data_IF_211642856302
#
_entry.id   IF_211642856302
#
_cell.length_a   1.000
_cell.length_b   1.000
_cell.length_c   1.000
_cell.angle_alpha   90.00
_cell.angle_beta   90.00
_cell.angle_gamma   90.00
#
_symmetry.space_group_name_H-M   'P 1'
#
loop_
_entity.id
_entity.type
_entity.pdbx_description
1 polymer ?
#
# COMPACT_ATOMS: atom_id res chain seq x y z
N UNK A 1 23.51 30.03 8.21
CA UNK A 1 23.72 29.18 9.78
C UNK A 1 22.58 29.50 10.76
N UNK A 2 21.86 28.56 11.17
CA UNK A 2 20.32 28.48 11.87
C UNK A 2 21.40 29.17 14.16
N UNK A 3 22.58 28.34 13.69
CA UNK A 3 23.35 28.64 14.58
C UNK A 3 24.79 28.98 14.91
N UNK A 4 24.80 30.52 14.84
CA UNK A 4 26.27 30.65 14.47
C UNK A 4 27.10 30.77 15.51
N UNK A 5 26.88 30.05 17.04
CA UNK A 5 27.62 29.96 17.81
C UNK A 5 28.03 28.99 18.57
N UNK A 6 27.59 27.82 17.81
CA UNK A 6 28.06 26.58 18.01
C UNK A 6 29.00 26.37 16.59
N UNK A 7 30.12 25.87 17.76
CA UNK A 7 31.50 25.27 17.05
C UNK A 7 31.41 24.39 16.76
N UNK A 8 30.99 23.33 15.25
CA UNK A 8 30.34 21.99 15.32
C UNK A 8 31.85 21.65 14.32
N UNK A 9 32.07 20.16 14.75
CA UNK A 9 33.15 19.50 14.01
C UNK A 9 32.48 18.84 12.55
N UNK A 10 32.29 19.64 11.88
CA UNK A 10 32.22 19.52 10.40
C UNK A 10 32.39 18.28 10.00
N UNK A 11 33.68 17.42 10.16
CA UNK A 11 33.82 16.39 9.54
C UNK A 11 32.92 15.53 9.90
N UNK A 12 32.47 14.63 11.01
CA UNK A 12 31.54 13.90 11.44
C UNK A 12 30.60 14.40 10.45
N UNK A 13 29.91 15.15 10.21
CA UNK A 13 28.46 16.06 10.25
C UNK A 13 28.09 16.04 8.67
N UNK A 14 29.24 16.04 8.06
CA UNK A 14 28.96 15.85 6.18
C UNK A 14 28.58 14.81 5.61
N UNK A 15 27.33 14.69 4.67
CA UNK A 15 27.11 13.79 3.58
C UNK A 15 27.67 13.35 2.81
N UNK A 16 27.72 11.74 3.13
CA UNK A 16 29.48 11.14 2.12
C UNK A 16 29.40 11.21 0.73
N UNK A 17 28.02 11.73 0.25
CA UNK A 17 27.09 12.06 -1.35
C UNK A 17 27.76 13.63 -1.85
N UNK A 18 27.59 14.07 -1.11
CA UNK A 18 27.98 15.63 -0.90
C UNK A 18 28.85 16.56 -0.19
N UNK A 19 30.29 16.46 -0.38
CA UNK A 19 30.82 17.10 0.67
C UNK A 19 31.01 18.40 0.81
N UNK A 20 29.83 19.28 0.50
CA UNK A 20 29.37 20.62 0.82
C UNK A 20 28.18 20.81 1.79
N UNK A 21 27.57 19.29 1.70
CA UNK A 21 26.29 19.65 2.59
C UNK A 21 26.26 18.52 4.01
N UNK A 22 25.82 19.08 4.79
CA UNK A 22 25.49 18.61 5.82
C UNK A 22 24.34 17.85 5.98
N UNK A 23 24.17 16.09 6.21
CA UNK A 23 23.10 15.10 6.47
C UNK A 23 22.40 15.13 7.78
N UNK A 24 21.12 16.18 7.93
CA UNK A 24 20.83 15.39 9.47
C UNK A 24 20.23 14.00 9.92
N UNK A 25 19.86 13.87 8.93
CA UNK A 25 19.40 12.50 8.81
C UNK A 25 20.75 11.21 9.19
N UNK A 26 21.18 11.26 8.39
CA UNK A 26 22.85 10.72 8.60
C UNK A 26 23.68 11.04 10.08
N UNK A 27 23.61 12.02 10.63
CA UNK A 27 24.40 12.62 12.05
C UNK A 27 23.18 11.99 12.86
N UNK A 28 21.83 11.84 13.08
CA UNK A 28 21.37 10.96 13.59
C UNK A 28 21.57 9.79 14.14
N UNK A 29 21.49 9.36 12.56
CA UNK A 29 22.29 7.76 12.64
C UNK A 29 23.48 7.26 13.46
N UNK A 30 24.07 8.15 12.87
CA UNK A 30 25.39 7.93 13.60
C UNK A 30 25.48 8.76 14.96
N UNK A 31 24.66 9.23 15.52
CA UNK A 31 25.07 9.59 17.15
C UNK A 31 23.55 8.87 17.98
N UNK A 32 22.56 8.19 17.31
CA UNK A 32 21.69 7.67 18.23
C UNK A 32 22.18 5.95 18.93
N UNK A 33 22.04 5.89 20.06
CA UNK A 33 22.51 4.55 20.85
C UNK A 33 21.34 3.66 20.24
N UNK A 34 20.34 3.89 19.36
CA UNK A 34 19.48 2.62 18.77
C UNK A 34 19.21 3.15 17.11
N UNK A 35 18.78 3.22 16.23
CA UNK A 35 18.08 3.56 15.43
C UNK A 35 17.11 2.43 15.07
N UNK A 36 15.88 2.73 14.57
CA UNK A 36 14.85 1.58 13.82
C UNK A 36 13.72 2.23 12.80
N UNK A 37 13.52 1.17 12.10
CA UNK A 37 12.62 1.46 10.99
C UNK A 37 11.25 0.69 10.91
N UNK A 38 10.61 0.97 10.37
CA UNK A 38 8.96 0.36 10.14
C UNK A 38 9.13 -1.30 9.89
N UNK A 39 9.46 -1.69 9.75
CA UNK A 39 9.56 -3.18 9.26
C UNK A 39 11.08 -4.13 9.01
N UNK A 40 10.91 -5.32 9.52
CA UNK A 40 12.55 -5.80 9.53
C UNK A 40 12.89 -6.28 7.90
N UNK A 41 11.88 -6.66 7.05
CA UNK A 41 12.50 -6.29 5.53
C UNK A 41 12.62 -5.12 4.69
N UNK A 42 12.24 -4.41 5.14
CA UNK A 42 12.48 -3.10 5.10
C UNK A 42 13.65 -2.74 5.38
N UNK A 43 13.89 -3.05 7.39
CA UNK A 43 15.36 -2.91 7.09
C UNK A 43 16.31 -3.48 6.52
N UNK A 44 16.17 -4.50 5.90
CA UNK A 44 17.25 -4.87 4.94
C UNK A 44 17.12 -4.30 3.42
N UNK A 45 15.64 -3.56 3.00
CA UNK A 45 16.08 -3.22 1.52
C UNK A 45 17.14 -1.90 2.31
N UNK A 46 16.93 -0.76 3.13
CA UNK A 46 17.25 0.10 3.13
C UNK A 46 19.15 0.21 3.46
N UNK A 47 19.55 -1.03 3.83
CA UNK A 47 21.22 -1.38 3.66
C UNK A 47 21.95 -1.10 2.30
N UNK A 48 21.00 -1.75 1.49
CA UNK A 48 21.39 -1.58 0.06
C UNK A 48 21.23 -0.47 -0.85
N UNK A 49 22.26 -0.11 -1.54
CA UNK A 49 22.10 1.43 -2.18
C UNK A 49 20.71 1.13 -3.38
N UNK A 50 20.32 2.11 -3.86
CA UNK A 50 19.07 2.54 -4.61
C UNK A 50 19.51 2.23 -5.81
N UNK A 51 18.65 1.15 -7.14
CA UNK A 51 18.98 1.46 -8.37
C UNK A 51 17.65 1.55 -8.90
N UNK A 52 17.28 2.59 -9.10
CA UNK A 52 15.70 2.81 -9.51
C UNK A 52 16.01 2.73 -11.37
N UNK A 53 14.37 2.59 -11.64
CA UNK A 53 13.31 2.02 -10.95
C UNK A 53 12.97 0.46 -10.60
N UNK A 54 14.28 -0.16 -10.91
CA UNK A 54 14.14 -1.65 -9.89
C UNK A 54 14.02 -1.85 -8.60
N UNK A 55 14.71 -0.59 -7.93
CA UNK A 55 14.76 -1.08 -6.75
C UNK A 55 14.95 0.49 -6.04
N UNK A 56 14.85 0.64 -4.91
CA UNK A 56 14.43 1.87 -3.85
C UNK A 56 15.11 0.77 -2.78
N UNK A 57 16.62 1.70 -2.02
CA UNK A 57 17.11 1.20 -0.99
C UNK A 57 17.73 2.54 0.04
N UNK A 58 18.94 2.58 0.58
CA UNK A 58 18.79 3.78 1.44
C UNK A 58 19.17 5.02 0.72
N UNK A 59 19.27 5.04 -0.06
CA UNK A 59 19.06 6.84 -1.31
C UNK A 59 20.17 7.30 -0.57
N UNK A 60 21.26 6.58 -0.03
CA UNK A 60 22.27 7.35 -0.16
C UNK A 60 22.76 7.42 2.00
N UNK A 61 21.82 6.49 2.33
CA UNK A 61 22.06 6.53 3.89
C UNK A 61 22.70 5.09 4.42
N UNK A 62 22.57 4.19 3.14
CA UNK A 62 22.59 3.07 3.56
C UNK A 62 24.00 2.71 4.14
N UNK A 63 25.33 3.61 4.34
CA UNK A 63 26.81 3.62 4.25
C UNK A 63 26.31 4.13 6.09
N UNK A 64 25.83 4.97 6.47
CA UNK A 64 25.41 4.70 8.11
C UNK A 64 24.44 4.28 8.45
N UNK A 65 23.47 3.20 7.89
CA UNK A 65 22.75 2.28 8.20
C UNK A 65 23.43 1.41 8.41
N UNK A 66 24.15 0.39 7.22
CA UNK A 66 25.29 -0.57 7.46
C UNK A 66 25.94 -0.96 8.92
N UNK A 67 27.17 0.41 9.44
CA UNK A 67 27.65 1.23 10.81
C UNK A 67 26.39 0.51 11.31
N UNK A 68 25.45 1.31 11.72
CA UNK A 68 24.43 1.36 12.82
C UNK A 68 23.85 -0.38 13.00
N UNK A 69 23.71 -1.25 11.99
CA UNK A 69 23.48 -2.77 11.87
C UNK A 69 24.60 -3.68 12.27
N UNK A 70 26.27 -3.38 11.59
CA UNK A 70 26.95 -3.82 11.92
C UNK A 70 27.42 -4.02 13.63
N UNK A 71 26.99 -2.72 13.95
CA UNK A 71 27.05 -2.18 15.90
C UNK A 71 25.89 -3.21 16.62
N UNK A 72 25.17 -3.63 15.89
CA UNK A 72 24.07 -4.10 16.33
C UNK A 72 22.62 -3.01 16.83
N UNK A 73 22.36 -1.75 16.49
CA UNK A 73 21.84 -0.65 17.14
C UNK A 73 20.57 -0.26 15.96
N UNK A 74 21.09 -1.13 14.32
CA UNK A 74 19.63 -0.62 13.67
C UNK A 74 18.65 -1.81 14.03
N UNK A 75 17.20 -1.61 13.90
CA UNK A 75 16.03 -2.72 14.50
C UNK A 75 15.19 -2.16 13.12
N UNK A 76 14.20 -2.81 12.82
CA UNK A 76 13.01 -3.17 12.08
C UNK A 76 11.79 -3.52 12.87
N UNK A 77 11.15 -2.89 13.07
CA UNK A 77 10.02 -2.82 14.11
C UNK A 77 8.54 -2.58 13.15
N UNK A 78 7.61 -4.00 12.98
CA UNK A 78 6.50 -3.41 12.42
C UNK A 78 5.41 -2.41 12.87
N UNK A 79 5.27 -1.66 12.48
CA UNK A 79 4.06 -0.68 13.00
C UNK A 79 2.66 -1.85 13.11
N UNK A 80 2.07 -1.01 13.86
CA UNK A 80 0.49 -1.94 15.02
C UNK A 80 -0.65 -1.32 13.83
N UNK A 81 -1.61 -2.51 14.01
CA UNK A 81 -3.07 -1.35 13.28
C UNK A 81 -3.96 -1.73 14.49
N UNK A 82 -5.18 -0.81 14.42
CA UNK A 82 -6.16 -0.74 15.38
C UNK A 82 -6.98 -2.34 15.15
N UNK A 83 -7.78 -2.97 16.21
CA UNK A 83 -8.37 -4.24 15.97
C UNK A 83 -9.45 -3.85 17.05
N UNK A 84 -9.69 -2.67 17.27
CA UNK A 84 -10.96 -2.48 18.05
C UNK A 84 -12.27 -1.98 17.35
N UNK A 85 -13.38 -2.63 17.29
CA UNK A 85 -14.56 -2.20 16.78
C UNK A 85 -14.63 -2.64 15.13
N UNK A 86 -13.91 -4.13 15.10
CA UNK A 86 -14.07 -4.44 13.69
C UNK A 86 -15.66 -4.45 13.31
N UNK A 87 -16.10 -3.90 12.05
CA UNK A 87 -17.64 -4.15 11.51
C UNK A 87 -17.18 -5.61 10.88
N UNK A 88 -18.60 -6.28 10.86
CA UNK A 88 -18.95 -7.54 10.25
C UNK A 88 -19.76 -7.00 9.03
N UNK A 89 -19.39 -7.13 7.65
CA UNK A 89 -19.99 -7.17 6.64
C UNK A 89 -21.03 -8.14 6.71
N UNK A 90 -22.56 -7.66 6.29
CA UNK A 90 -23.54 -8.34 6.21
C UNK A 90 -23.62 -9.03 4.96
N UNK A 91 -23.65 -10.40 5.03
CA UNK A 91 -23.22 -11.24 4.46
C UNK A 91 -25.19 -11.03 3.67
N UNK A 92 -24.28 -10.86 1.80
CA UNK A 92 -25.79 -10.64 1.09
C UNK A 92 -25.58 -8.84 0.84
N UNK A 93 -25.23 -8.29 1.61
CA UNK A 93 -26.00 -6.80 1.12
C UNK A 93 -24.34 -6.46 0.50
N UNK A 94 -23.05 -7.42 -0.14
CA UNK A 94 -22.07 -6.84 -0.94
C UNK A 94 -22.22 -5.50 -1.10
N UNK A 95 -21.54 -4.51 -1.03
CA UNK A 95 -21.03 -3.45 -2.22
C UNK A 95 -22.19 -2.40 -1.30
N UNK A 96 -23.52 -2.61 -0.91
CA UNK A 96 -24.32 -1.48 -0.96
C UNK A 96 -23.89 -0.27 0.15
N UNK A 97 -23.11 -0.58 1.11
CA UNK A 97 -22.42 0.46 2.15
C UNK A 97 -21.36 1.11 1.30
N UNK A 98 -20.69 0.59 0.76
CA UNK A 98 -19.59 1.20 -0.64
C UNK A 98 -20.49 1.83 -1.66
N UNK A 99 -21.53 1.67 -1.90
CA UNK A 99 -22.40 2.11 -3.10
C UNK A 99 -22.77 3.27 -2.50
N UNK A 100 -23.61 3.35 -1.07
CA UNK A 100 -24.04 4.43 -0.59
C UNK A 100 -23.14 5.40 -0.17
N UNK A 101 -22.06 5.27 0.16
CA UNK A 101 -20.56 5.85 1.03
C UNK A 101 -20.26 7.21 -0.17
N UNK A 102 -20.39 6.29 -1.71
CA UNK A 102 -19.79 6.75 -2.28
C UNK A 102 -20.64 7.66 -2.80
N UNK A 103 -21.98 7.48 -2.91
CA UNK A 103 -23.27 8.41 -3.01
C UNK A 103 -22.99 9.65 -2.40
N UNK A 104 -23.45 9.16 -1.30
CA UNK A 104 -22.78 10.63 0.35
C UNK A 104 -21.92 11.38 -0.22
N UNK A 105 -20.62 10.90 -0.41
CA UNK A 105 -19.79 11.60 -1.35
C UNK A 105 -19.69 12.99 -2.03
N UNK A 106 -20.06 11.80 -3.47
CA UNK A 106 -20.49 12.53 -4.66
C UNK A 106 -21.49 13.82 -4.20
N UNK A 107 -22.67 13.15 -3.58
CA UNK A 107 -23.31 14.56 -3.31
C UNK A 107 -22.79 15.51 -2.44
N UNK A 108 -21.94 15.69 -1.15
CA UNK A 108 -21.09 16.72 -0.86
C UNK A 108 -20.45 17.40 -1.60
N UNK A 109 -19.33 16.52 -2.48
CA UNK A 109 -17.80 17.14 -3.51
C UNK A 109 -19.15 17.96 -4.01
N UNK A 110 -20.09 17.44 -4.96
CA UNK A 110 -21.20 18.08 -5.89
C UNK A 110 -21.44 19.38 -5.66
N UNK A 111 -21.51 20.02 -4.48
CA UNK A 111 -21.94 21.27 -3.83
C UNK A 111 -21.36 22.11 -3.66
N UNK A 112 -19.71 21.64 -3.77
CA UNK A 112 -18.40 22.64 -3.05
C UNK A 112 -18.14 23.02 -4.72
N UNK A 113 -17.98 22.21 -5.86
CA UNK A 113 -17.77 22.42 -7.23
C UNK A 113 -18.83 21.45 -8.38
N UNK A 114 -18.75 22.11 -9.47
CA UNK A 114 -19.02 21.12 -10.11
C UNK A 114 -17.99 20.53 -11.22
N UNK A 115 -18.63 19.63 -11.43
CA UNK A 115 -17.56 18.20 -12.54
C UNK A 115 -18.25 17.35 -12.87
N UNK A 116 -17.98 17.06 -14.23
CA UNK A 116 -18.03 15.98 -14.86
C UNK A 116 -17.38 15.11 -14.81
N UNK A 117 -16.47 14.68 -14.10
CA UNK A 117 -15.90 13.42 -13.51
C UNK A 117 -16.64 13.09 -12.50
N UNK A 118 -16.89 13.65 -11.25
CA UNK A 118 -18.49 13.27 -9.83
C UNK A 118 -19.57 12.48 -10.84
N UNK A 119 -19.91 13.16 -12.01
CA UNK A 119 -21.27 12.84 -12.22
C UNK A 119 -20.96 11.71 -13.26
N UNK A 120 -19.60 11.47 -14.10
CA UNK A 120 -19.37 10.29 -14.35
C UNK A 120 -19.82 9.11 -13.76
N UNK A 121 -18.75 9.27 -12.32
CA UNK A 121 -18.48 8.57 -11.17
C UNK A 121 -19.85 7.91 -11.05
N UNK A 122 -20.61 9.08 -11.00
CA UNK A 122 -22.20 8.48 -10.07
C UNK A 122 -23.19 7.86 -11.32
N UNK A 123 -22.76 7.78 -12.35
CA UNK A 123 -23.43 7.04 -13.52
C UNK A 123 -22.92 5.79 -13.73
N UNK A 124 -21.61 5.43 -13.29
CA UNK A 124 -21.07 4.21 -13.34
C UNK A 124 -21.45 2.61 -11.80
N UNK A 125 -21.31 3.82 -10.75
CA UNK A 125 -22.20 3.49 -9.49
C UNK A 125 -23.28 2.68 -9.40
N UNK A 126 -23.95 4.01 -9.86
CA UNK A 126 -25.80 3.61 -10.05
C UNK A 126 -25.60 2.13 -10.90
N UNK A 127 -25.35 1.94 -11.64
CA UNK A 127 -25.25 0.31 -12.51
C UNK A 127 -25.15 -1.08 -11.55
N UNK A 128 -24.48 -0.31 -10.29
CA UNK A 128 -24.40 -1.72 -9.29
C UNK A 128 -25.37 -1.83 -8.30
N UNK A 129 -26.20 -1.27 -8.62
CA UNK A 129 -27.42 -1.53 -7.78
C UNK A 129 -28.13 -2.45 -8.56
N UNK A 130 -28.46 -2.28 -9.64
CA UNK A 130 -28.90 -3.58 -10.42
C UNK A 130 -28.20 -4.67 -11.03
N UNK A 131 -26.93 -4.54 -11.26
CA UNK A 131 -25.88 -5.02 -11.65
C UNK A 131 -24.72 -5.19 -10.50
N UNK A 132 -24.57 -6.17 -9.56
CA UNK A 132 -23.92 -6.33 -8.54
C UNK A 132 -22.70 -6.70 -9.82
N UNK A 133 -21.03 -6.83 -8.73
CA UNK A 133 -20.12 -6.98 -9.23
C UNK A 133 -20.09 -8.57 -8.96
N UNK A 134 -19.42 -9.46 -9.23
CA UNK A 134 -18.99 -10.71 -8.91
C UNK A 134 -17.92 -11.15 -7.88
N UNK A 135 -17.02 -9.33 -8.39
CA UNK A 135 -15.18 -9.65 -8.07
C UNK A 135 -15.14 -7.79 -7.69
N UNK A 136 -15.09 -7.87 -6.49
CA UNK A 136 -14.28 -6.57 -6.41
C UNK A 136 -12.62 -6.22 -6.02
N UNK A 137 -12.07 -5.91 -6.26
CA UNK A 137 -10.41 -5.73 -6.38
C UNK A 137 -10.66 -3.66 -6.17
N UNK A 138 -10.13 -3.78 -4.76
CA UNK A 138 -9.82 -2.40 -4.43
C UNK A 138 -8.88 -2.11 -3.94
N UNK A 139 -8.21 0.02 -3.97
CA UNK A 139 -6.86 0.12 -3.35
C UNK A 139 -7.28 1.34 -3.20
N UNK A 140 -6.77 1.81 -1.51
CA UNK A 140 -6.90 2.84 -1.33
C UNK A 140 -5.45 3.39 -1.12
N UNK A 141 -4.91 4.53 -1.60
CA UNK A 141 -4.08 4.88 -1.42
C UNK A 141 -3.51 6.35 -2.17
N UNK A 142 -2.60 7.50 -1.49
CA UNK A 142 -2.27 8.15 -1.96
C UNK A 142 -1.80 8.27 -3.54
N UNK A 143 -1.89 8.50 -4.40
CA UNK A 143 -2.02 9.01 -5.88
C UNK A 143 -0.19 9.05 -6.11
N UNK A 144 0.74 8.48 -5.52
CA UNK A 144 2.12 9.29 -5.78
C UNK A 144 3.05 7.68 -6.39
N UNK A 145 4.32 8.15 -6.71
CA UNK A 145 5.10 7.48 -7.55
C UNK A 145 5.10 6.31 -6.85
N UNK A 146 5.05 6.18 -5.33
CA UNK A 146 5.87 4.95 -4.65
C UNK A 146 4.27 4.31 -4.76
N UNK A 147 2.97 4.64 -5.29
CA UNK A 147 1.76 3.35 -4.84
C UNK A 147 1.71 3.01 -6.42
N UNK A 148 1.80 3.41 -7.90
CA UNK A 148 0.92 3.31 -8.59
C UNK A 148 2.14 3.68 -10.10
N UNK A 149 3.67 3.28 -9.44
CA UNK A 149 4.49 3.64 -10.53
C UNK A 149 4.63 2.98 -11.75
N UNK A 150 4.04 1.65 -11.73
CA UNK A 150 4.05 0.68 -12.70
C UNK A 150 2.89 0.81 -13.30
N UNK A 151 1.49 1.73 -12.90
CA UNK A 151 0.39 1.79 -13.91
C UNK A 151 0.92 3.36 -14.41
N UNK A 152 1.44 4.05 -14.33
CA UNK A 152 1.73 5.44 -14.89
C UNK A 152 2.97 5.10 -15.64
N UNK A 153 3.78 3.89 -15.54
CA UNK A 153 4.96 3.49 -16.40
C UNK A 153 4.33 2.79 -17.34
N UNK A 154 3.26 1.95 -17.40
CA UNK A 154 3.00 0.87 -18.66
C UNK A 154 1.47 1.03 -18.01
N UNK A 155 0.68 1.60 -18.61
CA UNK A 155 -0.89 1.96 -18.42
C UNK A 155 -1.51 0.40 -18.87
N UNK A 156 -0.88 -0.18 -19.98
CA UNK A 156 -1.20 -1.80 -20.41
C UNK A 156 -1.54 -2.86 -19.51
N UNK A 157 -0.68 -2.51 -18.23
CA UNK A 157 -0.69 -3.30 -16.72
C UNK A 157 -2.07 -3.39 -16.41
N UNK A 158 -2.24 -2.06 -15.96
CA UNK A 158 -3.86 -2.16 -15.34
C UNK A 158 -5.34 -1.96 -16.70
N UNK A 159 -4.79 -2.05 -17.68
CA UNK A 159 -5.83 -1.90 -18.69
C UNK A 159 -5.89 -3.91 -19.11
N UNK A 160 -4.79 -4.43 -19.00
CA UNK A 160 -4.64 -6.05 -18.97
C UNK A 160 -5.17 -6.91 -17.56
N UNK A 161 -5.37 -6.57 -16.43
CA UNK A 161 -6.11 -6.50 -15.02
C UNK A 161 -7.43 -6.06 -15.33
N UNK A 162 -8.04 -4.66 -15.93
CA UNK A 162 -9.19 -4.60 -15.96
C UNK A 162 -10.28 -5.44 -17.59
N UNK A 163 -9.57 -5.85 -18.43
CA UNK A 163 -9.74 -7.07 -19.50
C UNK A 163 -10.23 -8.21 -18.81
N UNK A 164 -9.32 -8.84 -17.66
CA UNK A 164 -9.54 -10.31 -16.70
C UNK A 164 -10.93 -9.37 -16.12
N UNK A 165 -11.03 -8.84 -15.12
CA UNK A 165 -11.46 -8.36 -14.16
C UNK A 165 -13.29 -8.54 -15.16
N UNK A 166 -13.50 -7.87 -16.58
CA UNK A 166 -14.33 -8.06 -17.33
C UNK A 166 -14.76 -9.56 -17.90
N UNK A 167 -14.74 -10.18 -18.24
CA UNK A 167 -14.70 -11.45 -18.28
C UNK A 167 -15.57 -12.33 -16.86
N UNK A 168 -15.44 -12.09 -15.80
CA UNK A 168 -15.86 -12.28 -14.91
C UNK A 168 -16.73 -11.30 -13.91
N UNK A 169 -17.09 -10.19 -14.18
CA UNK A 169 -18.25 -9.22 -14.06
C UNK A 169 -17.39 -8.55 -13.02
N UNK A 170 -15.96 -8.50 -12.55
CA UNK A 170 -15.49 -7.80 -11.50
C UNK A 170 -15.17 -6.54 -11.81
N UNK A 171 -14.92 -5.60 -11.02
CA UNK A 171 -14.63 -4.44 -10.67
C UNK A 171 -13.45 -4.04 -9.82
N UNK A 172 -12.27 -3.37 -9.97
CA UNK A 172 -11.39 -2.38 -9.71
C UNK A 172 -11.70 -1.30 -9.04
N UNK A 173 -11.89 -0.84 -7.99
CA UNK A 173 -11.88 0.27 -7.62
C UNK A 173 -10.82 1.16 -6.33
N UNK A 174 -10.84 2.23 -7.24
CA UNK A 174 -9.50 2.96 -6.81
C UNK A 174 -9.75 4.55 -5.89
N UNK A 175 -9.47 4.30 -4.62
CA UNK A 175 -9.79 5.77 -3.99
C UNK A 175 -8.41 6.64 -3.26
N UNK A 176 -8.79 7.74 -3.54
CA UNK A 176 -7.22 8.65 -4.03
C UNK A 176 -7.30 9.65 -4.48
N UNK A 177 -5.93 10.68 -3.90
CA UNK A 177 -5.92 11.74 -4.66
C UNK A 177 -4.20 11.74 -4.51
N UNK A 178 -3.82 13.03 -5.07
CA UNK A 178 -2.02 13.18 -5.01
C UNK A 178 -1.83 14.19 -6.56
N UNK A 179 -0.49 13.39 -6.54
CA UNK A 179 -0.07 13.58 -8.06
C UNK A 179 -1.26 13.95 -9.15
N UNK A 180 -1.02 14.81 -10.00
CA UNK A 180 -2.00 15.75 -11.07
C UNK A 180 -1.88 15.00 -12.44
N UNK A 181 -0.47 13.98 -12.66
CA UNK A 181 -0.34 13.04 -13.88
C UNK A 181 -1.10 11.40 -12.94
N UNK A 182 -1.00 11.13 -12.05
CA UNK A 182 -1.73 9.80 -11.91
C UNK A 182 -3.37 10.27 -11.61
N UNK A 183 -3.80 11.35 -11.40
CA UNK A 183 -5.38 11.49 -10.95
C UNK A 183 -5.43 11.89 -12.84
N UNK A 184 -5.13 12.61 -13.69
CA UNK A 184 -5.35 12.95 -15.15
C UNK A 184 -5.63 11.03 -15.08
N UNK A 185 -4.41 10.74 -15.26
CA UNK A 185 -4.63 8.89 -15.76
C UNK A 185 -5.55 8.01 -15.58
N UNK A 186 -6.00 7.78 -14.11
CA UNK A 186 -7.08 7.48 -13.56
C UNK A 186 -8.52 8.20 -14.09
N UNK A 187 -8.25 9.12 -14.28
CA UNK A 187 -9.69 9.82 -14.80
C UNK A 187 -9.82 9.06 -16.51
N UNK A 188 -8.75 9.04 -17.24
CA UNK A 188 -9.23 8.83 -18.44
C UNK A 188 -9.05 7.07 -18.61
N UNK A 189 -8.92 6.17 -17.81
CA UNK A 189 -8.82 5.47 -17.69
C UNK A 189 -10.07 5.15 -17.24
N UNK A 190 -10.82 5.71 -16.36
CA UNK A 190 -12.22 5.65 -15.75
C UNK A 190 -13.55 5.70 -16.92
N UNK A 191 -12.75 6.72 -17.67
CA UNK A 191 -13.67 7.06 -18.83
C UNK A 191 -13.98 5.96 -20.14
N UNK A 192 -12.80 4.81 -20.24
CA UNK A 192 -12.52 4.46 -21.34
C UNK A 192 -13.39 2.80 -21.01
N UNK A 193 -13.01 2.43 -19.48
CA UNK A 193 -13.50 1.24 -19.30
C UNK A 193 -14.35 1.24 -17.69
N UNK A 194 -15.79 0.69 -18.02
CA UNK A 194 -16.47 0.58 -17.64
C UNK A 194 -16.48 0.03 -16.19
N UNK A 195 -15.74 -0.77 -15.92
CA UNK A 195 -15.45 -1.75 -14.75
C UNK A 195 -13.98 -1.25 -13.67
N UNK A 196 -13.54 0.17 -14.29
CA UNK A 196 -12.86 1.04 -13.24
C UNK A 196 -13.39 1.75 -13.01
N UNK A 197 -13.51 1.94 -11.45
CA UNK A 197 -14.40 2.62 -10.75
C UNK A 197 -13.05 3.80 -9.83
N UNK A 198 -12.75 5.02 -10.44
CA UNK A 198 -12.20 6.05 -9.65
C UNK A 198 -12.94 6.50 -8.66
N UNK A 199 -13.01 6.85 -7.56
CA UNK A 199 -13.11 8.04 -6.37
C UNK A 199 -12.30 8.83 -5.92
N UNK A 200 -11.76 9.72 -7.27
CA UNK A 200 -11.06 10.96 -6.64
C UNK A 200 -11.07 12.11 -5.55
N UNK A 201 -10.43 11.59 -4.75
CA UNK A 201 -11.18 12.52 -3.17
C UNK A 201 -10.74 11.52 -1.92
N UNK A 202 -11.34 11.71 -0.87
CA UNK A 202 -10.60 11.39 0.73
C UNK A 202 -12.43 11.33 1.11
N UNK A 203 -12.83 10.03 1.91
CA UNK A 203 -14.06 10.01 2.64
C UNK A 203 -13.13 8.94 3.93
N UNK A 204 -13.91 9.18 5.16
CA UNK A 204 -13.40 8.36 6.08
C UNK A 204 -14.46 6.66 5.72
N UNK A 205 -15.52 7.05 5.19
CA UNK A 205 -16.98 6.26 5.35
C UNK A 205 -16.90 5.79 4.28
N UNK A 206 -16.36 6.09 2.85
CA UNK A 206 -15.96 5.21 1.44
C UNK A 206 -14.72 4.47 1.92
N UNK A 207 -13.80 5.10 2.25
CA UNK A 207 -12.45 4.11 3.07
C UNK A 207 -13.03 2.67 4.23
N UNK A 208 -13.48 3.20 4.87
CA UNK A 208 -14.13 1.78 5.67
C UNK A 208 -15.23 1.03 5.13
N UNK A 209 -16.19 1.50 4.49
CA UNK A 209 -16.79 0.62 3.42
C UNK A 209 -15.93 -0.17 2.29
N UNK A 210 -14.80 0.13 1.93
CA UNK A 210 -13.95 -0.48 1.07
C UNK A 210 -13.13 -1.23 1.55
N UNK A 211 -13.13 -1.29 2.73
CA UNK A 211 -12.08 -2.31 3.90
C UNK A 211 -13.19 -3.36 4.27
N UNK A 212 -14.64 -3.33 4.25
CA UNK A 212 -15.59 -4.00 4.61
C UNK A 212 -15.59 -4.75 3.76
N UNK A 213 -15.81 -4.37 2.38
CA UNK A 213 -16.84 -4.95 1.08
C UNK A 213 -16.13 -5.52 0.09
N UNK A 214 -14.97 -5.72 0.20
CA UNK A 214 -13.92 -5.83 -0.96
C UNK A 214 -13.61 -7.35 -0.96
N UNK A 215 -13.18 -7.73 -2.19
CA UNK A 215 -12.82 -9.14 -2.57
C UNK A 215 -11.18 -9.65 -2.46
N UNK A 216 -10.62 -8.72 -2.80
CA UNK A 216 -9.03 -8.75 -2.78
C UNK A 216 -9.02 -6.80 -2.40
N UNK A 217 -7.57 -6.60 -1.86
CA UNK A 217 -6.80 -5.54 -1.65
C UNK A 217 -5.79 -5.67 -2.34
N UNK A 218 -5.32 -4.51 -3.26
CA UNK A 218 -4.40 -4.34 -4.12
C UNK A 218 -3.31 -3.24 -3.78
N UNK A 219 -2.35 -4.21 -3.43
CA UNK A 219 -1.19 -2.66 -3.31
C UNK A 219 -0.27 -2.75 -4.18
N UNK A 220 0.21 -2.52 -5.57
CA UNK A 220 1.40 -3.21 -6.12
C UNK A 220 2.28 -1.31 -5.84
N UNK A 221 2.74 -1.18 -4.50
CA UNK A 221 3.69 -0.22 -4.16
C UNK A 221 4.74 -0.36 -5.15
N UNK A 222 5.91 0.42 -5.10
CA UNK A 222 7.20 0.02 -5.45
C UNK A 222 7.79 -0.20 -4.66
N UNK A 223 8.10 0.41 -3.39
CA UNK A 223 8.74 0.44 -2.13
C UNK A 223 7.46 0.59 -1.20
N UNK A 224 7.71 -0.36 0.00
CA UNK A 224 6.98 0.10 0.76
C UNK A 224 7.51 -0.38 2.36
N UNK A 225 7.65 0.75 3.00
CA UNK A 225 8.44 0.58 4.13
C UNK A 225 7.52 -0.53 5.48
N UNK A 226 6.57 -0.28 5.74
CA UNK A 226 5.75 -1.13 6.37
C UNK A 226 4.11 -1.31 5.63
N UNK A 227 3.56 -0.29 5.23
CA UNK A 227 2.02 -0.59 4.98
C UNK A 227 1.28 -0.63 6.30
N UNK A 228 -0.02 0.08 6.19
CA UNK A 228 -0.77 -0.25 6.82
C UNK A 228 -2.25 -1.08 6.18
N UNK A 229 -2.51 -0.52 5.30
CA UNK A 229 -3.37 -0.80 4.69
C UNK A 229 -3.94 -2.20 4.11
N UNK A 230 -3.00 -2.46 3.74
CA UNK A 230 -3.28 -4.47 4.07
C UNK A 230 -3.59 -4.97 5.00
N UNK A 231 -2.78 -4.41 6.23
CA UNK A 231 -3.08 -4.71 7.60
C UNK A 231 -5.08 -4.45 7.63
N UNK A 232 -5.37 -3.22 7.08
CA UNK A 232 -6.40 -2.97 7.17
C UNK A 232 -7.60 -3.84 6.93
N UNK A 233 -6.95 -4.54 5.40
CA UNK A 233 -7.87 -5.09 4.68
C UNK A 233 -7.84 -6.57 5.22
N UNK A 234 -6.79 -7.19 5.73
CA UNK A 234 -6.56 -8.62 6.22
C UNK A 234 -7.16 -8.55 7.49
N UNK A 235 -7.67 -7.69 8.58
CA UNK A 235 -8.30 -7.33 9.47
C UNK A 235 -9.73 -7.64 9.48
N UNK A 236 -10.13 -7.65 7.67
CA UNK A 236 -11.81 -7.86 7.59
C UNK A 236 -11.68 -9.12 7.08
N UNK A 237 -10.66 -9.61 6.71
CA UNK A 237 -10.49 -11.07 5.70
C UNK A 237 -10.37 -10.88 4.24
N UNK A 238 -10.05 -9.96 3.90
CA UNK A 238 -9.56 -9.65 2.28
C UNK A 238 -8.31 -10.05 2.19
N UNK A 239 -7.98 -10.96 1.61
CA UNK A 239 -6.84 -11.41 0.69
C UNK A 239 -6.27 -9.88 0.03
N UNK A 240 -5.04 -9.75 0.32
CA UNK A 240 -4.02 -8.76 -0.26
C UNK A 240 -3.23 -9.59 -1.69
N UNK A 241 -3.20 -8.64 -2.78
CA UNK A 241 -2.52 -8.86 -3.51
C UNK A 241 -1.24 -7.92 -3.61
N UNK A 242 0.01 -8.17 -3.08
CA UNK A 242 1.14 -6.82 -3.17
C UNK A 242 2.49 -7.21 -3.58
N UNK A 243 3.04 -5.93 -4.22
CA UNK A 243 4.68 -6.43 -4.74
C UNK A 243 5.25 -6.77 -3.55
N UNK A 244 6.38 -7.68 -3.72
CA UNK A 244 6.79 -8.38 -2.84
C UNK A 244 7.89 -7.55 -1.94
N UNK A 245 7.90 -6.52 -1.59
CA UNK A 245 8.90 -5.41 -1.26
C UNK A 245 8.41 -4.56 0.16
N UNK A 246 9.65 -4.61 0.75
CA UNK A 246 9.50 -3.94 2.23
C UNK A 246 8.65 -4.69 3.22
N UNK A 247 7.67 -4.00 3.91
CA UNK A 247 7.10 -4.28 5.17
C UNK A 247 5.89 -5.65 4.31
N UNK A 248 5.41 -5.43 3.01
CA UNK A 248 4.54 -6.45 2.67
C UNK A 248 4.96 -7.61 2.55
N UNK A 249 6.41 -7.98 2.68
CA UNK A 249 6.88 -9.56 2.58
C UNK A 249 6.55 -9.86 4.22
N UNK A 250 6.45 -9.09 5.36
CA UNK A 250 6.60 -9.14 6.03
C UNK A 250 5.24 -9.36 6.95
N UNK A 251 3.88 -8.89 6.20
CA UNK A 251 2.09 -8.81 6.46
C UNK A 251 1.86 -9.70 5.57
N UNK A 252 2.29 -10.05 4.15
CA UNK A 252 1.68 -11.42 3.35
C UNK A 252 2.50 -12.11 3.06
N UNK A 253 1.68 -13.08 3.07
CA UNK A 253 2.42 -14.97 2.44
C UNK A 253 1.48 -15.05 1.24
N UNK A 254 2.51 -15.40 0.88
CA UNK A 254 1.83 -15.89 -0.55
C UNK A 254 1.22 -17.13 -0.77
N UNK A 255 -0.14 -16.69 -1.34
CA UNK A 255 -0.88 -18.34 -1.28
C UNK A 255 -1.46 -18.56 0.25
N UNK A 256 -1.23 -18.37 1.28
CA UNK A 256 -1.25 -18.56 2.77
C UNK A 256 -2.04 -17.13 3.45
N UNK A 257 -1.74 -15.65 3.36
CA UNK A 257 -2.94 -14.40 4.20
C UNK A 257 -2.81 -13.79 2.58
N UNK A 258 -2.96 -14.06 1.20
CA UNK A 258 -2.81 -13.52 0.46
C UNK A 258 -1.83 -14.01 -0.51
N UNK A 259 -1.77 -12.55 -1.24
CA UNK A 259 -0.46 -13.17 -2.98
C UNK A 259 0.21 -11.91 -2.79
N UNK A 260 1.30 -12.26 -3.47
CA UNK A 260 2.22 -11.61 -3.67
C UNK A 260 3.37 -11.60 -5.41
N UNK A 261 3.66 -10.79 -5.29
CA UNK A 261 4.25 -10.70 -6.82
C UNK A 261 5.76 -10.19 -6.56
N UNK A 262 6.48 -10.38 -7.97
CA UNK A 262 7.97 -9.86 -7.74
C UNK A 262 8.34 -9.84 -9.07
N UNK A 263 9.72 -9.84 -9.38
CA UNK A 263 10.28 -9.64 -10.51
C UNK A 263 12.07 -9.15 -10.44
N UNK A 264 13.36 -10.20 -11.19
CA UNK A 264 14.09 -9.59 -11.09
C UNK A 264 14.57 -8.22 -11.80
N UNK A 265 13.63 -7.60 -12.51
CA UNK A 265 13.83 -6.90 -13.88
C UNK A 265 11.82 -6.25 -13.91
N UNK A 266 12.12 -5.23 -14.32
CA UNK A 266 10.52 -4.01 -14.31
C UNK A 266 9.64 -4.54 -14.78
N UNK A 267 9.77 -5.47 -16.16
CA UNK A 267 9.09 -5.99 -17.57
C UNK A 267 8.45 -7.31 -16.50
N UNK A 268 9.65 -7.85 -15.72
CA UNK A 268 9.07 -9.30 -15.24
C UNK A 268 8.07 -8.69 -14.05
N UNK A 269 8.36 -7.76 -13.23
CA UNK A 269 7.30 -7.64 -11.99
C UNK A 269 6.17 -7.34 -12.49
N UNK A 270 5.89 -6.75 -13.61
CA UNK A 270 5.02 -6.29 -14.80
C UNK A 270 4.36 -7.70 -14.86
N UNK A 271 4.38 -8.39 -15.65
CA UNK A 271 4.02 -9.99 -16.46
C UNK A 271 3.74 -10.42 -15.14
N UNK A 272 4.77 -10.49 -14.01
CA UNK A 272 4.08 -11.63 -12.67
C UNK A 272 2.65 -10.66 -11.86
N UNK A 273 2.77 -9.71 -11.99
CA UNK A 273 1.78 -8.83 -11.35
C UNK A 273 0.46 -9.55 -12.15
N UNK A 274 0.25 -9.39 -13.36
CA UNK A 274 -0.97 -9.61 -14.38
C UNK A 274 -0.87 -11.32 -14.02
N UNK A 275 -0.07 -12.30 -13.98
CA UNK A 275 -0.58 -13.32 -14.10
C UNK A 275 -0.83 -13.96 -12.57
N UNK A 276 -0.31 -13.20 -11.38
CA UNK A 276 -0.51 -13.34 -10.22
C UNK A 276 -2.15 -12.89 -9.92
N UNK A 277 -2.67 -11.84 -10.68
CA UNK A 277 -3.69 -11.46 -11.07
C UNK A 277 -4.64 -12.45 -11.21
N UNK A 278 -4.34 -12.87 -12.43
CA UNK A 278 -5.11 -14.54 -13.29
C UNK A 278 -5.37 -15.50 -12.24
N UNK A 279 -4.21 -16.14 -11.94
CA UNK A 279 -4.04 -17.00 -10.35
C UNK A 279 -5.10 -16.59 -9.21
N UNK A 280 -5.12 -15.47 -8.47
CA UNK A 280 -6.04 -15.04 -7.70
C UNK A 280 -7.45 -15.42 -8.28
N UNK A 281 -7.88 -14.84 -9.64
CA UNK A 281 -9.47 -15.08 -10.06
C UNK A 281 -9.81 -16.45 -9.90
N UNK A 282 -8.47 -16.91 -10.56
CA UNK A 282 -8.73 -18.76 -10.98
C UNK A 282 -9.11 -19.02 -9.77
N UNK A 283 -8.49 -19.00 -8.50
CA UNK A 283 -8.60 -19.77 -7.27
C UNK A 283 -10.22 -19.14 -6.61
N UNK A 284 -10.01 -17.83 -7.06
CA UNK A 284 -11.81 -16.98 -6.20
C UNK A 284 -12.70 -17.83 -6.42
N UNK A 285 -12.57 -18.42 -8.48
CA UNK A 285 -13.81 -18.95 -9.18
C UNK A 285 -13.98 -20.08 -8.60
N UNK A 286 -12.55 -21.07 -9.12
CA UNK A 286 -12.43 -22.57 -8.94
C UNK A 286 -11.90 -22.99 -7.75
N UNK A 287 -11.44 -22.25 -7.29
CA UNK A 287 -11.22 -22.75 -5.91
C UNK A 287 -11.72 -22.38 -4.57
N UNK A 288 -13.19 -22.30 -3.96
CA UNK A 288 -13.53 -21.77 -3.18
C UNK A 288 -12.55 -22.47 -1.70
N UNK A 289 -12.53 -23.14 -1.99
CA UNK A 289 -12.29 -23.76 0.21
C UNK A 289 -9.99 -23.36 0.07
N UNK A 290 -9.85 -23.28 -1.05
CA UNK A 290 -8.15 -22.67 -0.97
C UNK A 290 -8.97 -21.04 -0.92
N UNK A 291 -10.06 -20.50 -1.30
CA UNK A 291 -9.91 -19.16 -1.44
C UNK A 291 -10.57 -18.42 0.36
N UNK A 292 -11.49 -19.24 0.90
CA UNK A 292 -11.86 -19.30 2.34
C UNK A 292 -10.87 -19.95 3.59
N UNK A 293 -10.00 -20.80 3.30
CA UNK A 293 -8.68 -20.78 4.08
C UNK A 293 -7.92 -19.64 3.64
N UNK A 294 -7.26 -18.93 2.75
CA UNK A 294 -6.65 -17.45 2.68
C UNK A 294 -7.20 -16.25 3.43
N UNK A 295 -8.88 -16.08 3.24
CA UNK A 295 -9.70 -15.44 3.77
C UNK A 295 -9.18 -15.23 5.25
N UNK A 296 -9.39 -16.70 5.59
CA UNK A 296 -9.24 -16.59 7.14
C UNK A 296 -7.92 -16.81 7.57
N UNK A 297 -7.10 -17.10 7.13
CA UNK A 297 -6.07 -17.05 7.59
C UNK A 297 -5.51 -15.71 7.48
N UNK A 298 -6.19 -14.73 6.84
CA UNK A 298 -6.02 -13.05 6.49
C UNK A 298 -6.33 -12.88 7.96
N UNK A 299 -7.88 -13.11 7.79
CA UNK A 299 -8.44 -12.68 9.46
C UNK A 299 -7.89 -12.83 10.81
N UNK A 300 -6.90 -13.80 10.88
CA UNK A 300 -6.65 -14.44 12.13
C UNK A 300 -5.25 -13.69 12.09
N UNK A 301 -4.55 -13.00 10.93
CA UNK A 301 -3.54 -12.22 11.54
C UNK A 301 -3.66 -10.81 12.32
N UNK A 302 -2.76 -10.79 13.47
CA UNK A 302 -2.32 -9.54 13.99
C UNK A 302 -1.52 -8.77 14.05
N UNK A 303 -1.24 -7.76 13.79
CA UNK A 303 -0.34 -6.73 13.58
C UNK A 303 -0.63 -5.92 14.60
N UNK A 304 -1.03 -5.82 16.22
CA UNK A 304 -1.08 -5.15 16.88
C UNK A 304 0.09 -4.12 17.42
N UNK A 305 -0.80 -2.65 17.79
CA UNK A 305 0.41 -1.38 18.46
C UNK A 305 1.48 -2.31 19.88
N UNK A 306 0.47 -3.04 20.43
CA UNK A 306 0.74 -3.98 21.41
C UNK A 306 2.19 -4.83 21.47
N UNK A 307 2.05 -5.30 20.36
CA UNK A 307 3.29 -6.18 19.84
C UNK A 307 4.60 -5.03 19.66
N UNK A 308 4.17 -4.08 18.70
CA UNK A 308 5.10 -3.27 18.35
C UNK A 308 5.42 -2.47 19.45
N UNK A 309 4.91 -1.71 20.49
CA UNK A 309 5.30 -1.62 21.71
C UNK A 309 5.86 -2.38 22.63
N UNK A 310 5.52 -3.84 22.65
CA UNK A 310 6.72 -4.63 22.94
C UNK A 310 7.99 -4.64 22.79
N UNK A 311 8.21 -4.83 21.44
CA UNK A 311 9.18 -4.70 20.27
C UNK A 311 10.18 -3.48 20.81
N UNK A 312 9.72 -2.30 21.06
CA UNK A 312 9.96 -1.13 21.17
C UNK A 312 10.79 -1.22 22.92
N UNK A 313 10.35 -1.66 23.69
CA UNK A 313 10.91 -1.88 24.95
C UNK A 313 11.57 -2.91 24.55
N UNK A 314 11.89 -4.20 24.19
CA UNK A 314 12.66 -4.94 23.92
C UNK A 314 14.09 -4.66 23.24
N UNK A 315 13.85 -3.75 22.62
CA UNK A 315 14.98 -3.92 21.31
C UNK A 315 15.46 -2.24 21.56
N UNK A 316 14.84 -1.09 22.15
CA UNK A 316 15.43 0.28 21.45
C UNK A 316 15.67 0.55 23.32
N UNK A 317 14.92 0.20 24.39
CA UNK A 317 14.64 0.71 25.41
C UNK A 317 15.28 -0.04 27.00
N UNK A 318 15.58 -1.17 26.38
CA UNK A 318 15.90 -2.44 27.55
C UNK A 318 17.36 -2.75 27.30
N UNK A 319 18.38 -2.01 26.32
CA UNK A 319 19.55 -2.10 26.03
C UNK A 319 20.54 -1.50 27.29
N UNK A 320 19.39 -0.63 28.28
CA UNK A 320 20.83 0.14 29.09
C UNK A 320 19.97 -0.04 30.67
N UNK A 321 19.46 -1.39 31.10
CA UNK A 321 18.69 -1.64 31.80
C UNK A 321 19.39 -2.67 32.89
#
# INVERSE_FOLDING_TARGET
NWFPEIDLDYEGLMDYRYQDCINLMAIGIRLADAVHTVSPSYKEDILLPSSPPAFIGGEGLERDLQVADNEGRLFGILNGSNYNNIREAEKGNLYRNTITAIFQWLQEESKKYKSDFLAHTGEKIVRFLTEPPTFVCSSVARLTEQKFYFFKRSPDVIIAILEKLSKVNGILLILGTGDPGYEKLFREISYSHKNFIFVNGQSEDVIDSIYLESDLYFMPSLFEPCGISQMLAMRNGHPCLVHHTGGLKDTVEHLKTGFSFDGVTYDQKMQNMVSIFDQVLDIFLNDKPTWETIEKNAKEMRFTWKKSVDEYYRLLYSINA
#
